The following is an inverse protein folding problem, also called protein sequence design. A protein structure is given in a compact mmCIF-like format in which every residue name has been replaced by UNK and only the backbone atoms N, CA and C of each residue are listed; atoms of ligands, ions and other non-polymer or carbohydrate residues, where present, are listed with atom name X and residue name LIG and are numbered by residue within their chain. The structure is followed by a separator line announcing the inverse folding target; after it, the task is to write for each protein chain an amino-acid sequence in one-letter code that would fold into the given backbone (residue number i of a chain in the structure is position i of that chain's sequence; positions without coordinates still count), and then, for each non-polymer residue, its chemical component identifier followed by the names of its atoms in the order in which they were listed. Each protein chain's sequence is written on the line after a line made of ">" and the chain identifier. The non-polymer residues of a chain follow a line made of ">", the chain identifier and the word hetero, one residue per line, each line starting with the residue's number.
data_IF_391311245935
#
_entry.id   IF_391311245935
#
_cell.length_a   1.000
_cell.length_b   1.000
_cell.length_c   1.000
_cell.angle_alpha   90.00
_cell.angle_beta   90.00
_cell.angle_gamma   90.00
#
_symmetry.space_group_name_H-M   'P 1'
#
loop_
_entity.id
_entity.type
_entity.pdbx_description
1 polymer ?
#
# COMPACT_ATOMS: atom_id res chain seq x y z
N UNK A 1 -16.40 -13.22 2.67
CA UNK A 1 -15.66 -12.27 3.31
C UNK A 1 -15.46 -10.89 3.08
N UNK A 2 -15.90 -9.85 3.59
CA UNK A 2 -15.33 -8.82 3.27
C UNK A 2 -13.35 -8.83 3.38
N UNK A 3 -12.77 -9.00 2.18
CA UNK A 3 -11.35 -8.61 2.20
C UNK A 3 -10.44 -7.89 2.96
N UNK A 4 -11.74 -6.20 2.75
CA UNK A 4 -10.68 -5.13 3.26
C UNK A 4 -10.66 -5.14 4.88
N UNK A 5 -11.74 -5.67 5.56
CA UNK A 5 -12.09 -5.61 6.97
C UNK A 5 -11.45 -6.66 8.03
N UNK A 6 -10.42 -6.33 8.67
CA UNK A 6 -10.20 -7.24 9.62
C UNK A 6 -9.70 -6.33 10.96
N UNK A 7 -10.70 -6.83 12.29
CA UNK A 7 -10.43 -5.88 13.56
C UNK A 7 -9.47 -6.16 14.39
N UNK A 8 -9.27 -7.67 13.69
CA UNK A 8 -7.91 -8.50 14.99
C UNK A 8 -6.65 -7.73 14.68
N UNK A 9 -6.69 -6.73 13.82
CA UNK A 9 -5.09 -6.84 13.06
C UNK A 9 -5.01 -5.40 14.05
N UNK A 10 -3.62 -4.94 14.60
CA UNK A 10 -3.11 -3.92 15.14
C UNK A 10 -2.19 -3.65 14.49
N UNK A 11 -1.99 -2.80 13.58
CA UNK A 11 -0.58 -2.23 12.74
C UNK A 11 0.29 -1.13 13.32
N UNK A 12 1.40 -0.96 13.39
CA UNK A 12 2.22 -0.05 14.53
C UNK A 12 3.21 -0.02 13.56
N UNK A 13 4.54 0.82 13.08
CA UNK A 13 5.45 0.71 12.14
C UNK A 13 6.88 0.53 13.71
N UNK A 14 7.63 -0.51 12.87
CA UNK A 14 8.73 -0.93 13.67
C UNK A 14 9.77 0.30 14.09
N UNK A 15 10.36 0.66 15.20
CA UNK A 15 11.22 1.37 15.86
C UNK A 15 12.50 1.10 16.22
N UNK A 16 13.29 2.09 16.24
CA UNK A 16 14.89 2.07 16.44
C UNK A 16 15.52 1.71 14.98
N UNK A 17 16.78 1.55 15.18
CA UNK A 17 18.00 1.38 14.21
C UNK A 17 17.90 -0.32 13.23
N UNK A 18 17.18 -1.17 14.22
CA UNK A 18 17.40 -2.19 13.29
C UNK A 18 16.05 -2.23 12.38
N UNK A 19 16.83 -2.93 10.74
CA UNK A 19 15.72 -3.23 9.57
C UNK A 19 15.31 -4.48 9.47
N UNK A 20 13.95 -4.18 8.81
CA UNK A 20 13.70 -5.71 8.56
C UNK A 20 13.49 -5.78 7.08
N UNK A 21 13.93 -4.70 6.75
CA UNK A 21 13.62 -4.72 4.88
C UNK A 21 15.32 -4.78 4.33
N UNK A 22 15.85 -5.20 3.23
CA UNK A 22 17.49 -5.11 3.22
C UNK A 22 18.23 -4.02 3.00
N UNK A 23 17.43 -2.57 2.86
CA UNK A 23 18.23 -1.38 3.14
C UNK A 23 16.92 -0.32 3.96
N UNK A 24 17.80 0.91 3.87
CA UNK A 24 16.93 1.94 4.77
C UNK A 24 16.07 2.71 3.57
N UNK A 25 15.63 2.41 2.29
CA UNK A 25 15.22 2.79 1.23
C UNK A 25 14.16 1.92 1.08
N UNK A 26 14.21 1.03 1.42
CA UNK A 26 13.20 -0.40 1.40
C UNK A 26 12.44 -0.10 3.08
N UNK A 27 13.06 -0.23 3.76
CA UNK A 27 12.55 0.20 5.29
C UNK A 27 11.84 0.83 5.28
N UNK A 28 12.03 2.65 4.85
CA UNK A 28 11.29 3.69 5.03
C UNK A 28 10.01 3.55 4.58
N UNK A 29 9.72 3.11 3.56
CA UNK A 29 8.55 2.77 2.60
C UNK A 29 7.97 1.43 3.69
N UNK A 30 8.46 0.67 4.07
CA UNK A 30 7.53 -0.11 5.14
C UNK A 30 7.09 0.58 5.98
N UNK A 31 7.91 0.87 6.61
CA UNK A 31 7.36 1.94 7.96
C UNK A 31 6.47 2.90 8.13
N UNK A 32 6.72 3.39 6.76
CA UNK A 32 5.62 4.64 6.46
C UNK A 32 4.42 4.32 5.53
N UNK A 33 4.14 2.66 5.33
CA UNK A 33 3.08 2.13 5.00
C UNK A 33 2.58 1.58 6.29
N UNK A 34 3.28 1.37 7.12
CA UNK A 34 2.77 0.47 8.52
C UNK A 34 2.30 1.93 9.54
N UNK A 35 2.94 3.16 9.38
CA UNK A 35 2.13 3.93 10.22
C UNK A 35 1.05 4.60 9.43
N UNK A 36 0.77 4.79 8.26
CA UNK A 36 -0.91 5.04 8.30
C UNK A 36 -2.11 4.02 8.41
N UNK A 37 -1.62 3.05 9.43
CA UNK A 37 -2.19 2.30 9.72
C UNK A 37 -2.23 2.22 10.88
N UNK A 38 -1.58 2.75 11.89
CA UNK A 38 -1.27 2.88 13.30
C UNK A 38 -2.58 3.49 14.09
N UNK A 39 -3.41 2.54 14.71
CA UNK A 39 -4.19 3.16 15.69
C UNK A 39 -4.27 4.76 15.77
N UNK A 40 -3.36 5.35 16.14
CA UNK A 40 -3.46 6.23 16.67
C UNK A 40 -2.94 7.54 15.81
N UNK A 41 -3.06 7.43 14.39
CA UNK A 41 -3.06 7.61 13.10
C UNK A 41 -3.89 7.88 12.22
N UNK A 42 -4.98 6.34 11.57
CA UNK A 42 -5.56 6.50 11.30
C UNK A 42 -6.88 6.28 11.93
N UNK A 43 -7.83 6.95 10.77
CA UNK A 43 -9.27 6.64 11.03
C UNK A 43 -10.12 5.30 11.23
N UNK A 44 -10.05 4.35 10.61
CA UNK A 44 -10.28 3.00 10.81
C UNK A 44 -9.23 2.33 9.83
N UNK A 45 -8.17 1.68 10.89
CA UNK A 45 -7.19 1.02 10.64
C UNK A 45 -7.71 -0.68 10.18
N UNK A 46 -8.25 -0.71 10.71
CA UNK A 46 -9.04 -2.52 10.70
C UNK A 46 -9.61 -2.22 9.42
N UNK A 47 -9.91 -1.42 8.62
CA UNK A 47 -10.86 -1.34 7.47
C UNK A 47 -9.65 -0.84 6.34
N UNK A 48 -8.03 -0.37 6.89
CA UNK A 48 -7.18 0.29 5.65
C UNK A 48 -7.46 1.47 5.65
N UNK A 49 -8.34 1.93 6.15
CA UNK A 49 -8.51 2.99 6.18
C UNK A 49 -8.14 4.51 6.45
N UNK A 50 -7.26 5.77 6.28
CA UNK A 50 -6.38 6.04 6.73
C UNK A 50 -6.95 7.57 7.13
N UNK A 51 -7.85 8.26 5.91
CA UNK A 51 -8.53 9.39 6.33
C UNK A 51 -9.40 9.76 4.70
N UNK A 52 -10.40 10.71 5.29
CA UNK A 52 -10.91 11.33 3.93
C UNK A 52 -12.01 10.43 3.56
N UNK A 53 -12.78 9.35 4.44
CA UNK A 53 -13.75 8.87 3.54
C UNK A 53 -13.41 7.54 3.42
N UNK A 54 -12.83 7.13 1.83
CA UNK A 54 -12.53 5.86 1.84
C UNK A 54 -11.47 5.85 1.29
N UNK A 55 -10.12 7.04 1.75
CA UNK A 55 -8.84 6.88 1.62
C UNK A 55 -8.13 5.49 2.23
N UNK A 56 -7.53 4.68 1.30
CA UNK A 56 -6.99 3.36 2.25
C UNK A 56 -5.46 3.20 1.71
N UNK A 57 -5.27 3.03 2.97
CA UNK A 57 -3.27 2.85 2.73
C UNK A 57 -3.04 1.62 1.63
N UNK A 58 -3.43 0.73 1.53
CA UNK A 58 -3.68 -0.47 0.24
C UNK A 58 -5.14 -1.17 -0.10
N UNK A 59 -5.22 -1.51 -0.95
CA UNK A 59 -6.66 -2.11 -1.92
C UNK A 59 -7.38 -2.92 -1.00
N UNK A 60 -6.60 -4.02 -0.72
CA UNK A 60 -7.31 -5.03 0.36
C UNK A 60 -6.32 -5.27 1.54
N UNK A 61 -6.44 -6.39 2.10
CA UNK A 61 -5.32 -7.17 3.54
C UNK A 61 -4.30 -8.16 2.37
N UNK A 62 -4.89 -8.71 1.51
CA UNK A 62 -3.78 -9.42 0.74
C UNK A 62 -2.77 -9.02 0.06
N UNK A 63 -3.66 -7.81 -0.26
CA UNK A 63 -2.43 -6.43 -0.64
C UNK A 63 -1.84 -5.56 0.11
N UNK A 64 -2.24 -5.58 1.20
CA UNK A 64 -1.29 -5.26 2.14
C UNK A 64 -0.05 -6.03 2.45
N UNK A 65 -0.55 -7.28 3.00
CA UNK A 65 0.56 -8.69 3.58
C UNK A 65 1.82 -8.58 2.19
N UNK A 66 1.10 -8.28 0.58
CA UNK A 66 2.09 -8.73 -0.02
C UNK A 66 2.56 -7.73 -0.72
N UNK A 67 2.28 -6.23 -0.36
CA UNK A 67 3.24 -4.90 -0.30
C UNK A 67 4.22 -5.50 0.53
N UNK A 68 4.07 -5.55 2.23
CA UNK A 68 4.91 -5.69 2.97
C UNK A 68 5.95 -6.80 2.65
N UNK A 69 5.54 -8.29 2.31
CA UNK A 69 6.40 -8.85 1.76
C UNK A 69 7.91 -8.34 0.90
N UNK A 70 6.92 -7.77 -0.13
CA UNK A 70 7.58 -7.91 -1.40
C UNK A 70 8.41 -6.53 -0.84
N UNK A 71 8.24 -4.85 -0.24
CA UNK A 71 9.21 -4.53 0.78
C UNK A 71 10.25 -5.03 1.56
N UNK A 72 10.06 -6.15 2.29
CA UNK A 72 11.04 -6.74 2.83
C UNK A 72 12.27 -7.48 2.15
N UNK A 73 12.17 -7.98 0.61
CA UNK A 73 12.78 -8.97 0.03
C UNK A 73 13.91 -7.90 -1.40
N UNK A 74 13.02 -6.68 -1.18
CA UNK A 74 12.98 -5.84 -2.53
C UNK A 74 14.46 -5.47 -2.72
N UNK A 75 15.31 -5.77 -3.87
CA UNK A 75 16.65 -5.19 -3.69
C UNK A 75 17.10 -3.68 -4.34
N UNK A 76 18.10 -3.25 -3.83
CA UNK A 76 18.38 -1.82 -3.98
C UNK A 76 18.76 -1.70 -5.50
N UNK A 77 18.47 -2.40 -6.73
CA UNK A 77 18.46 -2.20 -7.71
C UNK A 77 17.10 -2.78 -8.53
N UNK A 78 16.06 -2.53 -7.45
CA UNK A 78 14.94 -3.21 -7.97
C UNK A 78 13.84 -1.52 -7.49
N UNK A 79 12.73 -2.12 -8.22
CA UNK A 79 11.43 -0.87 -8.00
C UNK A 79 9.99 -1.71 -7.82
N UNK A 80 9.33 -1.26 -7.25
CA UNK A 80 8.21 -2.20 -6.68
C UNK A 80 6.92 -1.28 -7.71
N UNK A 81 6.13 -1.76 -8.44
CA UNK A 81 4.56 -1.25 -8.89
C UNK A 81 3.98 -1.31 -8.00
N UNK A 82 3.21 -0.37 -7.60
CA UNK A 82 2.08 -0.05 -7.05
C UNK A 82 0.39 0.51 -7.80
N UNK A 83 -0.43 -0.46 -8.26
CA UNK A 83 -1.51 0.52 -9.12
C UNK A 83 -2.79 0.17 -8.16
N UNK A 84 -3.35 1.38 -8.17
CA UNK A 84 -4.61 1.68 -6.83
C UNK A 84 -4.43 0.64 -5.41
N UNK A 85 -3.53 0.61 -5.16
CA UNK A 85 -2.88 -0.20 -3.35
C UNK A 85 -2.43 -1.39 -3.52
N UNK A 86 -2.40 -1.88 -4.66
CA UNK A 86 -2.12 -3.54 -5.51
C UNK A 86 -0.37 -3.55 -5.56
N UNK A 87 0.12 -4.44 -5.14
CA UNK A 87 1.10 -4.85 -5.75
C UNK A 87 1.39 -5.45 -7.27
N UNK A 88 1.64 -4.85 -7.84
CA UNK A 88 1.60 -5.30 -9.19
C UNK A 88 2.84 -5.92 -10.39
N UNK A 89 4.20 -5.81 -9.88
CA UNK A 89 5.35 -5.83 -10.56
C UNK A 89 6.88 -5.46 -9.59
N UNK A 90 7.72 -6.18 -9.95
CA UNK A 90 8.53 -5.64 -9.47
C UNK A 90 9.50 -5.61 -11.22
N UNK A 91 10.03 -4.81 -10.90
CA UNK A 91 11.30 -4.60 -12.12
C UNK A 91 12.67 -4.05 -11.55
N UNK A 92 13.54 -4.81 -12.37
CA UNK A 92 15.24 -4.46 -12.40
C UNK A 92 15.45 -2.32 -13.09
N UNK A 93 15.89 -1.62 -11.87
CA UNK A 93 16.25 -0.75 -12.47
C UNK A 93 17.51 -0.20 -12.22
N UNK A 94 17.74 0.83 -11.14
CA UNK A 94 19.42 1.17 -10.47
C UNK A 94 18.85 1.80 -9.20
N UNK A 95 20.52 1.37 -8.85
CA UNK A 95 20.35 2.48 -7.14
C UNK A 95 19.89 3.55 -7.01
N UNK A 96 19.95 4.65 -7.89
CA UNK A 96 19.49 6.20 -7.77
C UNK A 96 18.20 6.01 -8.22
N UNK A 97 17.24 5.45 -8.61
CA UNK A 97 15.95 4.99 -9.06
C UNK A 97 14.70 4.96 -7.63
N UNK A 98 13.55 5.01 -7.70
CA UNK A 98 12.72 5.14 -6.88
C UNK A 98 12.84 3.41 -6.53
N UNK A 99 12.65 3.06 -5.02
CA UNK A 99 12.27 1.89 -4.62
C UNK A 99 11.02 1.13 -5.12
N UNK A 100 9.89 2.37 -4.72
CA UNK A 100 8.75 2.01 -5.01
C UNK A 100 7.89 3.40 -6.07
N UNK A 101 7.14 3.06 -7.56
CA UNK A 101 6.37 3.62 -7.71
C UNK A 101 4.76 3.40 -7.89
N UNK A 102 4.04 4.53 -7.39
CA UNK A 102 2.27 4.36 -7.40
C UNK A 102 1.49 5.14 -8.19
N UNK A 103 0.84 4.79 -8.42
CA UNK A 103 -0.54 5.20 -9.27
C UNK A 103 -1.45 4.61 -8.67
N UNK A 104 -2.67 5.63 -8.10
CA UNK A 104 -3.93 5.25 -7.50
C UNK A 104 -5.19 5.87 -8.17
N UNK A 105 -5.87 5.35 -8.18
CA UNK A 105 -7.34 5.96 -8.78
C UNK A 105 -7.71 6.99 -9.65
N UNK A 106 -6.43 6.61 -10.33
CA UNK A 106 -6.21 7.00 -11.96
C UNK A 106 -6.93 6.52 -12.92
N UNK A 107 -8.10 7.53 -13.61
CA UNK A 107 -8.80 6.87 -14.21
C UNK A 107 -9.07 8.42 -15.77
N UNK A 108 -9.11 7.58 -16.54
CA UNK A 108 -9.46 7.82 -17.88
C UNK A 108 -10.25 9.60 -18.02
N UNK A 109 -10.00 10.34 -17.97
CA UNK A 109 -11.21 11.55 -18.14
C UNK A 109 -12.66 11.24 -18.00
N UNK A 110 -13.35 11.02 -19.17
CA UNK A 110 -14.40 10.43 -19.22
C UNK A 110 -14.98 9.69 -18.64
N UNK A 111 -14.26 8.34 -17.84
CA UNK A 111 -14.84 8.02 -16.89
C UNK A 111 -14.32 8.33 -15.58
N UNK A 112 -13.49 9.42 -14.61
CA UNK A 112 -13.84 9.63 -13.88
C UNK A 112 -14.37 10.55 -12.89
N UNK A 113 -15.37 9.85 -12.66
CA UNK A 113 -16.90 9.57 -12.15
C UNK A 113 -16.92 9.05 -11.06
N UNK A 114 -17.43 9.26 -9.51
CA UNK A 114 -17.60 8.10 -8.67
C UNK A 114 -18.62 6.75 -9.16
N UNK A 115 -19.41 6.85 -9.40
CA UNK A 115 -20.54 6.01 -10.21
C UNK A 115 -19.52 4.86 -10.74
N UNK A 116 -18.64 5.21 -11.10
CA UNK A 116 -17.92 4.00 -12.20
C UNK A 116 -16.33 3.82 -11.74
N UNK A 117 -15.65 4.16 -10.13
CA UNK A 117 -15.20 4.37 -9.10
C UNK A 117 -15.64 2.89 -8.42
N UNK A 118 -17.02 3.35 -8.06
CA UNK A 118 -17.86 2.23 -7.12
C UNK A 118 -18.11 1.17 -8.24
N UNK A 119 -18.15 1.50 -9.21
CA UNK A 119 -18.47 -0.10 -10.03
C UNK A 119 -17.23 -0.31 -9.97
N UNK A 120 -15.71 -0.66 -10.29
CA UNK A 120 -14.56 -0.84 -10.25
C UNK A 120 -14.38 -0.85 -8.81
N UNK A 121 -14.49 -0.75 -8.11
CA UNK A 121 -14.31 -0.77 -6.57
C UNK A 121 -15.00 -2.14 -6.08
N UNK A 122 -16.64 -2.49 -6.14
CA UNK A 122 -17.26 -3.68 -6.10
C UNK A 122 -16.78 -5.03 -6.91
N UNK A 123 -15.46 -4.61 -7.90
CA UNK A 123 -15.14 -5.46 -8.57
C UNK A 123 -13.42 -5.86 -8.55
N UNK A 124 -13.14 -5.40 -7.17
CA UNK A 124 -12.52 -5.05 -6.20
C UNK A 124 -11.01 -4.80 -7.58
N UNK A 125 -11.38 -3.97 -8.44
CA UNK A 125 -10.70 -3.06 -9.38
C UNK A 125 -10.10 -1.36 -8.86
N UNK A 126 -10.67 -1.60 -7.86
CA UNK A 126 -10.04 -0.35 -7.27
C UNK A 126 -9.96 -0.27 -5.48
#
# INVERSE_FOLDING_TARGET
>A
MDSRRDPSRVIRAPRGMERTAKSWLTEAALRMLMNNLDPDVAEHPEELVVYGGIGRAARDWASYDKIVETLRRLEDDETLLIQSGKPVGVFKTHADAPRVLLANSNLVPRWATWEHFDELDRKGLM
#
